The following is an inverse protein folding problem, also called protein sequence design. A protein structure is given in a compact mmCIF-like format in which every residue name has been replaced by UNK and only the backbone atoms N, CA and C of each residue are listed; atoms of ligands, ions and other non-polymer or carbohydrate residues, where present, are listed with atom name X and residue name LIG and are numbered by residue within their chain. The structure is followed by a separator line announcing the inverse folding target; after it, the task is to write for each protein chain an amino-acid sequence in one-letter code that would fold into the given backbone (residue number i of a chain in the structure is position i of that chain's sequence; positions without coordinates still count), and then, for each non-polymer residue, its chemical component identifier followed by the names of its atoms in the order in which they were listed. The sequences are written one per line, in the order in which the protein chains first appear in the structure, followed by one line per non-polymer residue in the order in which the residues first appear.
data_IF_266139666034
#
_entry.id   IF_266139666034
#
_cell.length_a   1.000
_cell.length_b   1.000
_cell.length_c   1.000
_cell.angle_alpha   90.00
_cell.angle_beta   90.00
_cell.angle_gamma   90.00
#
_symmetry.space_group_name_H-M   'P 1'
#
loop_
_entity.id
_entity.type
_entity.pdbx_description
1 polymer ?
#
# COMPACT_ATOMS: atom_id res chain seq x y z
N UNK A 1 -19.30 5.27 14.62
CA UNK A 1 -18.51 5.23 13.95
C UNK A 1 -17.95 4.05 13.59
N UNK A 2 -17.29 4.16 12.23
CA UNK A 2 -16.85 2.89 11.01
C UNK A 2 -15.50 2.98 11.99
N UNK A 3 -14.79 2.25 12.86
CA UNK A 3 -13.45 2.17 13.19
C UNK A 3 -12.82 1.09 12.86
N UNK A 4 -13.00 0.25 11.42
CA UNK A 4 -12.76 -0.78 11.13
C UNK A 4 -11.24 -0.41 10.34
N UNK A 5 -9.90 -0.93 11.60
CA UNK A 5 -8.75 -0.68 10.75
C UNK A 5 -8.16 -1.80 9.86
N UNK A 6 -7.36 -1.70 9.39
CA UNK A 6 -6.54 -2.83 8.27
C UNK A 6 -5.23 -2.93 7.96
N UNK A 7 -4.36 -4.31 7.98
CA UNK A 7 -3.13 -3.88 7.72
C UNK A 7 -2.94 -3.65 6.02
N UNK A 8 -2.22 -2.96 5.35
CA UNK A 8 -2.31 -2.89 4.23
C UNK A 8 -0.40 -2.76 3.31
N UNK A 9 -0.40 -3.51 2.28
CA UNK A 9 1.06 -3.10 2.40
C UNK A 9 1.24 -2.48 0.97
N UNK A 10 2.58 -1.62 0.47
CA UNK A 10 2.29 -1.15 -0.48
C UNK A 10 4.13 -1.23 -0.76
N UNK A 11 4.60 -1.18 -2.09
CA UNK A 11 5.42 -1.54 -2.60
C UNK A 11 6.33 -0.59 -3.74
N UNK A 12 6.88 0.01 -3.62
CA UNK A 12 7.66 1.23 -4.23
C UNK A 12 9.28 1.24 -4.26
N UNK A 13 9.49 2.26 -5.22
CA UNK A 13 10.98 2.12 -5.72
C UNK A 13 11.37 2.89 -4.21
N UNK A 14 13.04 2.95 -3.80
CA UNK A 14 13.52 3.31 -2.70
C UNK A 14 13.78 4.75 -2.58
N UNK A 15 13.56 5.50 -3.62
CA UNK A 15 13.54 6.90 -3.89
C UNK A 15 12.31 7.63 -3.69
N UNK A 16 11.12 6.95 -4.08
CA UNK A 16 10.02 7.57 -3.60
C UNK A 16 10.08 6.72 -2.09
N UNK A 17 10.29 5.96 -1.65
CA UNK A 17 9.67 5.54 -0.13
C UNK A 17 10.65 6.84 0.63
N UNK A 18 11.63 6.85 0.21
CA UNK A 18 12.48 8.50 1.24
C UNK A 18 11.27 9.36 0.62
N UNK A 19 10.88 9.64 -0.25
CA UNK A 19 10.23 10.90 -0.70
C UNK A 19 8.56 10.58 0.56
N UNK A 20 8.15 9.65 0.47
CA UNK A 20 6.84 9.10 1.64
C UNK A 20 7.66 9.39 2.81
N UNK A 21 8.72 8.86 3.05
CA UNK A 21 9.01 9.16 4.73
C UNK A 21 9.00 11.02 4.85
N UNK A 22 9.07 11.79 4.12
CA UNK A 22 9.74 13.03 4.19
C UNK A 22 8.25 13.75 3.68
N UNK A 23 7.40 13.38 3.21
CA UNK A 23 6.44 14.16 2.54
C UNK A 23 5.01 13.23 2.91
N UNK A 24 4.99 12.27 3.71
CA UNK A 24 3.74 11.22 3.41
C UNK A 24 3.44 11.12 2.39
N UNK A 25 2.00 9.78 1.89
CA UNK A 25 1.53 9.47 1.06
C UNK A 25 0.67 10.31 0.26
N UNK A 26 0.96 10.14 -1.24
CA UNK A 26 0.11 11.01 -1.73
C UNK A 26 -0.45 10.21 -2.89
N UNK A 27 -1.30 10.54 -3.13
CA UNK A 27 -2.98 10.32 -4.05
C UNK A 27 -2.26 9.94 -5.21
N UNK A 28 -2.43 9.16 -5.66
CA UNK A 28 -1.76 8.43 -7.55
C UNK A 28 -3.25 8.91 -8.68
N UNK A 29 -2.20 10.67 -9.40
CA UNK A 29 -3.52 11.08 -10.18
C UNK A 29 -2.99 10.76 -11.86
N UNK A 30 -1.88 10.06 -11.68
CA UNK A 30 -1.42 9.57 -13.48
C UNK A 30 -2.17 8.22 -13.52
N UNK A 31 -2.79 8.46 -14.88
CA UNK A 31 -3.32 7.81 -15.40
C UNK A 31 -2.79 6.36 -16.15
N UNK A 32 -2.63 4.95 -16.06
CA UNK A 32 -3.92 4.19 -15.90
C UNK A 32 -4.31 3.93 -14.47
N UNK A 33 -5.15 3.86 -13.82
CA UNK A 33 -5.19 3.76 -12.07
C UNK A 33 -6.56 2.70 -12.07
N UNK A 34 -6.59 2.09 -11.91
CA UNK A 34 -7.31 0.77 -12.06
C UNK A 34 -8.56 0.36 -10.68
N UNK A 35 -8.76 1.18 -9.59
CA UNK A 35 -9.26 1.36 -8.91
C UNK A 35 -9.70 2.97 -8.95
N UNK A 36 -9.33 3.91 -9.47
CA UNK A 36 -9.31 4.91 -9.81
C UNK A 36 -8.49 5.79 -8.54
N UNK A 37 -8.39 7.42 -8.47
CA UNK A 37 -7.18 7.45 -7.97
C UNK A 37 -6.97 7.81 -6.23
N UNK A 38 -6.35 7.46 -5.89
CA UNK A 38 -6.06 7.83 -4.32
C UNK A 38 -4.83 7.03 -4.43
N UNK A 39 -4.52 5.97 -2.74
CA UNK A 39 -3.62 5.46 -2.33
C UNK A 39 -3.61 3.71 -2.59
N UNK A 40 -2.91 2.90 -3.23
CA UNK A 40 -3.13 1.38 -3.03
C UNK A 40 -2.92 0.98 -2.60
N UNK A 41 -3.27 -0.21 -1.60
CA UNK A 41 -2.57 -1.34 -1.06
C UNK A 41 -2.78 -2.71 -1.26
N UNK A 42 -1.92 -3.54 -1.63
CA UNK A 42 -1.90 -5.43 -1.13
C UNK A 42 -2.30 -5.89 -0.23
N UNK A 43 -3.43 -6.68 0.36
CA UNK A 43 -3.39 -7.51 0.90
C UNK A 43 -2.25 -8.44 1.51
N UNK A 44 -1.46 -8.58 0.67
CA UNK A 44 -0.30 -9.12 0.57
C UNK A 44 1.03 -8.89 0.32
N UNK A 45 1.76 -9.02 1.04
CA UNK A 45 3.72 -7.96 0.59
C UNK A 45 3.75 -9.39 -0.32
N UNK A 46 3.87 -10.66 -0.76
CA UNK A 46 3.81 -11.03 -1.58
C UNK A 46 3.45 -11.06 -3.09
N UNK A 47 2.34 -10.07 -2.76
CA UNK A 47 1.49 -10.13 -4.45
C UNK A 47 1.49 -8.38 -4.35
N UNK A 48 2.66 -7.29 -3.93
CA UNK A 48 3.01 -6.41 -4.34
C UNK A 48 3.90 -6.71 -4.81
N UNK A 49 4.94 -7.23 -5.29
CA UNK A 49 5.68 -7.67 -5.94
C UNK A 49 5.30 -7.95 -7.78
N UNK A 50 4.28 -8.30 -7.74
CA UNK A 50 3.58 -8.20 -9.69
C UNK A 50 3.26 -7.43 -9.69
N UNK A 51 2.86 -5.69 -8.81
CA UNK A 51 2.04 -4.61 -9.27
C UNK A 51 2.56 -3.64 -9.32
N UNK A 52 3.47 -3.06 -8.23
CA UNK A 52 5.06 -2.49 -8.18
C UNK A 52 5.94 -2.89 -9.34
N UNK A 53 5.85 -2.71 -10.55
CA UNK A 53 7.21 -2.79 -11.47
C UNK A 53 8.07 -1.65 -11.22
N UNK A 54 8.33 -2.12 -9.64
CA UNK A 54 9.02 -1.33 -8.64
C UNK A 54 9.45 -1.64 -7.59
N UNK A 55 10.94 -2.25 -7.25
CA UNK A 55 11.18 -3.05 -6.05
C UNK A 55 12.26 -2.03 -5.32
N UNK A 56 12.44 -2.07 -4.23
CA UNK A 56 13.58 -1.00 -3.63
C UNK A 56 13.03 -0.95 -2.25
N UNK A 57 11.44 -0.72 -2.05
CA UNK A 57 10.85 -1.17 -0.46
C UNK A 57 9.33 -1.28 -0.25
N UNK A 58 9.30 -1.97 1.01
CA UNK A 58 7.76 -2.39 1.21
C UNK A 58 7.74 -1.46 2.64
N UNK A 59 6.10 -1.05 2.76
CA UNK A 59 5.79 -0.05 3.46
C UNK A 59 4.42 -1.12 4.18
N UNK A 60 4.29 -1.18 5.39
CA UNK A 60 3.70 -1.94 5.71
C UNK A 60 2.60 -0.75 6.92
N UNK A 61 1.18 -0.55 6.43
CA UNK A 61 0.11 0.73 6.92
C UNK A 61 -0.57 0.16 7.85
N UNK A 62 -1.29 0.60 9.13
CA UNK A 62 -2.34 0.67 9.55
C UNK A 62 -3.28 1.50 9.23
N UNK A 63 -4.30 1.19 8.66
CA UNK A 63 -4.86 2.28 7.60
C UNK A 63 -6.62 2.14 8.24
N UNK A 64 -7.12 3.18 8.38
CA UNK A 64 -9.08 3.62 8.48
C UNK A 64 -9.78 3.31 7.50
N UNK A 65 -10.77 2.45 7.35
CA UNK A 65 -11.17 1.80 5.86
C UNK A 65 -12.15 2.08 5.79
N UNK A 66 -13.15 2.71 6.90
CA UNK A 66 -14.17 3.78 6.60
C UNK A 66 -15.25 2.88 6.41
N UNK A 67 -16.22 3.32 5.20
CA UNK A 67 -17.13 2.59 4.43
C UNK A 67 -16.22 2.16 2.94
N UNK A 68 -16.36 0.82 2.77
CA UNK A 68 -15.93 0.46 2.09
C UNK A 68 -16.97 -0.31 0.83
N UNK A 69 -16.59 0.05 -0.46
CA UNK A 69 -17.34 -0.22 -1.95
C UNK A 69 -16.30 -1.75 -1.58
N UNK A 70 -17.05 -2.62 -2.01
CA UNK A 70 -16.31 -3.93 -2.52
C UNK A 70 -16.40 -4.38 -3.99
N UNK A 71 -15.93 -4.80 -4.71
CA UNK A 71 -15.91 -4.48 -6.24
C UNK A 71 -15.19 -6.04 -6.66
N UNK A 72 -16.13 -6.98 -7.85
CA UNK A 72 -15.25 -7.68 -8.61
C UNK A 72 -14.75 -7.11 -10.28
N UNK A 73 -14.58 -8.18 -10.59
CA UNK A 73 -13.96 -7.65 -12.23
C UNK A 73 -14.52 -7.02 -12.77
N UNK A 74 -15.83 -7.37 -12.80
CA UNK A 74 -17.00 -7.34 -14.20
C UNK A 74 -17.23 -5.82 -13.65
N UNK A 75 -16.62 -5.54 -12.88
CA UNK A 75 -17.13 -4.07 -12.28
C UNK A 75 -16.18 -2.75 -12.20
N UNK A 76 -15.04 -3.22 -12.54
CA UNK A 76 -13.50 -2.65 -12.64
C UNK A 76 -13.40 -2.05 -13.87
N UNK A 77 -14.61 -1.81 -14.55
CA UNK A 77 -14.39 -0.69 -16.01
C UNK A 77 -15.21 0.69 -15.06
N UNK A 78 -15.98 0.34 -14.45
CA UNK A 78 -17.01 1.53 -14.20
C UNK A 78 -16.25 2.30 -13.03
N UNK A 79 -15.12 1.79 -12.17
CA UNK A 79 -14.13 2.45 -11.22
C UNK A 79 -13.08 3.27 -11.84
N UNK A 80 -12.20 2.55 -12.66
CA UNK A 80 -11.03 2.64 -13.46
C UNK A 80 -10.88 4.27 -14.29
N UNK A 81 -9.99 4.93 -13.54
CA UNK A 81 -9.91 6.42 -13.51
C UNK A 81 -10.46 7.17 -12.98
N UNK A 82 -11.86 6.73 -12.26
CA UNK A 82 -12.50 7.72 -11.58
C UNK A 82 -12.85 7.55 -10.26
N UNK A 83 -13.11 9.06 -9.84
CA UNK A 83 -13.48 9.00 -8.38
C UNK A 83 -14.64 9.37 -7.61
N UNK A 84 -15.65 8.58 -9.07
CA UNK A 84 -17.26 8.81 -8.35
C UNK A 84 -17.59 8.54 -7.12
N UNK A 85 -16.93 6.73 -6.87
CA UNK A 85 -17.23 6.39 -5.22
C UNK A 85 -16.90 7.00 -4.19
N UNK A 86 -15.79 8.26 -4.45
CA UNK A 86 -15.14 8.88 -2.95
C UNK A 86 -16.76 9.72 -2.51
N UNK A 87 -17.52 10.09 -3.52
CA UNK A 87 -18.57 10.54 -2.74
C UNK A 87 -19.81 9.92 -1.28
N UNK A 88 -19.44 8.42 -1.84
CA UNK A 88 -20.20 7.57 -0.58
C UNK A 88 -19.24 6.95 0.22
N UNK A 89 -17.98 6.36 -0.31
CA UNK A 89 -16.91 5.38 0.12
C UNK A 89 -15.57 6.35 0.56
N UNK A 90 -14.96 5.86 1.53
CA UNK A 90 -13.56 5.79 1.85
C UNK A 90 -12.92 4.97 1.49
N UNK A 91 -12.92 3.87 0.84
CA UNK A 91 -11.99 2.58 0.49
C UNK A 91 -12.69 2.42 -0.42
N UNK A 92 -12.17 1.55 -1.34
CA UNK A 92 -12.64 0.81 -2.75
C UNK A 92 -11.71 -0.87 -2.48
N UNK A 93 -12.19 -1.76 -2.36
CA UNK A 93 -11.75 -3.14 -2.43
C UNK A 93 -12.13 -3.66 -3.45
N UNK A 94 -10.80 -4.05 -4.28
CA UNK A 94 -10.99 -5.19 -4.99
C UNK A 94 -10.93 -6.48 -4.88
N UNK A 95 -12.07 -7.48 -4.80
CA UNK A 95 -11.96 -9.17 -4.58
C UNK A 95 -11.15 -9.66 -6.09
N UNK A 96 -10.28 -10.57 -5.70
CA UNK A 96 -9.77 -10.86 -7.04
C UNK A 96 -10.66 -12.84 -6.99
N UNK A 97 -11.07 -12.89 -8.16
CA UNK A 97 -12.08 -13.98 -7.67
C UNK A 97 -11.53 -15.50 -7.66
N UNK A 98 -10.26 -15.20 -7.90
CA UNK A 98 -9.65 -16.67 -8.55
C UNK A 98 -8.43 -16.73 -7.40
N UNK A 99 -7.89 -15.73 -7.39
CA UNK A 99 -6.50 -15.58 -6.01
C UNK A 99 -6.55 -14.23 -5.35
N UNK A 100 -7.35 -14.67 -4.07
CA UNK A 100 -8.15 -13.88 -2.92
C UNK A 100 -6.28 -13.29 -2.37
N UNK A 101 -5.24 -13.82 -2.62
CA UNK A 101 -3.96 -13.23 -2.17
C UNK A 101 -3.62 -12.21 -3.10
N UNK A 102 -4.10 -11.73 -3.69
CA UNK A 102 -4.17 -10.88 -5.11
C UNK A 102 -5.14 -8.79 -5.02
N UNK A 103 -5.97 -9.87 -3.71
CA UNK A 103 -6.92 -8.40 -3.63
C UNK A 103 -6.42 -6.98 -3.18
N UNK A 104 -7.00 -6.22 -3.94
CA UNK A 104 -6.41 -4.69 -3.49
C UNK A 104 -7.85 -4.19 -3.02
N UNK A 105 -6.94 -2.68 -2.49
CA UNK A 105 -7.32 -1.67 -2.41
C UNK A 105 -6.71 0.08 -2.46
N UNK A 106 -7.49 0.77 -2.62
CA UNK A 106 -7.46 1.79 -3.17
C UNK A 106 -8.37 2.96 -1.66
N UNK A 107 -7.73 3.84 -0.76
CA UNK A 107 -7.76 4.84 0.02
C UNK A 107 -7.84 6.02 -0.77
N UNK A 108 -9.10 6.85 -0.36
CA UNK A 108 -9.34 7.95 -0.88
C UNK A 108 -8.70 8.93 -0.20
N UNK A 109 -7.55 9.14 1.04
CA UNK A 109 -7.01 10.25 1.93
C UNK A 109 -5.98 9.54 2.81
N UNK A 110 -4.58 10.35 2.73
CA UNK A 110 -3.52 9.81 3.59
C UNK A 110 -3.59 10.10 4.73
N UNK A 111 -4.85 10.77 5.60
CA UNK A 111 -5.31 10.92 6.36
C UNK A 111 -5.89 9.44 7.30
N UNK A 112 -6.26 9.02 6.27
CA UNK A 112 -6.85 7.25 6.88
C UNK A 112 -5.87 6.40 7.23
N UNK A 113 -4.02 6.61 6.60
CA UNK A 113 -3.16 5.94 7.18
C UNK A 113 -2.28 6.26 8.62
N UNK A 114 -3.09 5.06 9.38
CA UNK A 114 -2.59 5.94 11.04
C UNK A 114 -1.27 5.99 11.22
N UNK A 115 -0.70 4.41 11.03
CA UNK A 115 1.04 4.10 11.60
C UNK A 115 1.15 3.66 10.08
N UNK A 116 2.58 3.53 10.15
CA UNK A 116 3.11 2.53 8.69
C UNK A 116 4.65 2.34 9.63
N UNK A 117 5.23 1.17 8.60
CA UNK A 117 6.49 0.49 9.03
C UNK A 117 7.13 1.00 7.25
N UNK A 118 8.62 1.19 6.86
CA UNK A 118 9.33 0.91 6.22
C UNK A 118 10.21 -0.32 5.85
N UNK A 119 10.35 -1.13 4.97
CA UNK A 119 11.64 -1.83 5.12
C UNK A 119 12.27 -1.60 3.15
N UNK A 120 13.90 -1.26 3.60
CA UNK A 120 14.26 -0.75 2.19
C UNK A 120 15.33 -2.32 2.05
N UNK A 121 14.42 -2.74 0.78
CA UNK A 121 15.50 -3.72 0.56
C UNK A 121 16.69 -3.58 -0.01
N UNK A 122 17.42 -4.57 -0.35
CA UNK A 122 18.68 -4.23 -0.85
C UNK A 122 18.88 -4.14 -2.43
N UNK A 123 19.75 -3.35 -3.00
CA UNK A 123 20.92 -2.95 -2.65
C UNK A 123 20.91 -1.15 -1.81
N UNK A 124 19.13 -1.07 -2.38
CA UNK A 124 19.03 0.82 -1.39
C UNK A 124 19.57 0.75 -0.27
N UNK A 125 19.51 -0.11 0.58
CA UNK A 125 20.02 -0.23 2.57
C UNK A 125 21.57 -0.54 2.10
N UNK A 126 22.74 0.52 1.66
CA UNK A 126 24.36 -0.40 1.91
C UNK A 126 24.61 -0.23 3.30
N UNK A 127 23.57 0.48 4.02
CA UNK A 127 23.86 0.64 5.64
C UNK A 127 24.11 -0.95 6.75
N UNK A 128 22.72 -1.65 5.94
CA UNK A 128 22.89 -3.12 6.44
C UNK A 128 24.38 -4.19 5.76
N UNK A 129 24.69 -3.86 4.42
CA UNK A 129 25.91 -4.57 4.41
C UNK A 129 27.07 -3.63 4.89
N UNK A 130 27.12 -2.58 5.30
CA UNK A 130 28.24 -1.94 5.98
C UNK A 130 28.46 -1.95 7.23
N UNK A 131 27.26 -2.37 7.94
CA UNK A 131 27.79 -2.02 9.53
C UNK A 131 27.36 -3.70 10.00
N UNK A 132 27.14 -4.80 8.84
CA UNK A 132 26.75 -6.29 9.13
C UNK A 132 25.50 -6.58 9.72
N UNK A 133 24.28 -5.35 9.27
CA UNK A 133 23.31 -6.08 10.13
C UNK A 133 22.24 -7.08 9.23
N UNK A 134 22.90 -7.97 8.55
CA UNK A 134 22.40 -9.51 8.25
C UNK A 134 21.47 -10.38 8.70
N UNK A 135 21.36 -9.96 10.30
CA UNK A 135 20.96 -11.21 11.13
C UNK A 135 19.91 -10.69 12.41
N UNK A 136 19.76 -9.92 12.08
CA UNK A 136 18.15 -8.23 12.70
C UNK A 136 17.09 -9.19 12.90
N UNK A 137 16.76 -10.16 12.10
CA UNK A 137 15.43 -10.43 11.88
C UNK A 137 14.97 -12.17 12.38
N UNK A 138 16.41 -12.58 13.95
CA UNK A 138 15.55 -13.76 14.28
C UNK A 138 15.02 -13.58 15.43
N UNK A 139 15.21 -12.40 16.29
CA UNK A 139 14.45 -11.70 17.57
C UNK A 139 13.96 -11.13 18.02
N UNK A 140 14.06 -9.87 17.10
CA UNK A 140 14.25 -8.42 17.53
C UNK A 140 12.87 -7.86 17.08
N UNK A 141 12.07 -7.62 18.43
CA UNK A 141 10.89 -6.58 18.49
C UNK A 141 11.65 -5.27 17.55
N UNK A 142 10.98 -5.04 16.40
CA UNK A 142 11.32 -3.77 15.67
C UNK A 142 10.89 -2.78 17.28
N UNK A 143 11.61 -1.66 17.87
CA UNK A 143 11.39 0.10 17.96
C UNK A 143 12.50 0.42 16.75
N UNK A 144 11.11 0.99 15.91
CA UNK A 144 11.91 1.94 14.75
C UNK A 144 12.76 3.04 15.63
N UNK A 145 13.82 3.50 15.28
CA UNK A 145 14.59 4.43 15.32
C UNK A 145 13.70 5.76 14.46
#
# INVERSE_FOLDING_TARGET
PLTTTYIGFHRTDALAAVNIAYTDFRLSTTRPQMLGHGIYFARSIFHTQFKARRDGAVICAEILMGRVLEIENDELENVSNTNAWHQTFDTIYYRHPRQPLRDEFCIKSNAQILKWVMCIEPPFDTNVERYGLHTEFADTKCRCI
#
